data_IF_093400571959
#
_entry.id   IF_093400571959
#
_cell.length_a   1.000
_cell.length_b   1.000
_cell.length_c   1.000
_cell.angle_alpha   90.00
_cell.angle_beta   90.00
_cell.angle_gamma   90.00
#
_symmetry.space_group_name_H-M   'P 1'
#
loop_
_entity.id
_entity.type
_entity.pdbx_description
1 polymer ?
#
# COMPACT_ATOMS: atom_id res chain seq x y z
N UNK A 1 25.85 -9.66 -3.68
CA UNK A 1 24.86 -9.15 -4.69
C UNK A 1 24.54 -7.19 -4.30
N UNK A 2 25.10 -6.75 -5.59
CA UNK A 2 25.42 -5.09 -5.44
C UNK A 2 23.82 -4.71 -5.30
N UNK A 3 24.31 -3.74 -4.53
CA UNK A 3 22.27 -3.23 -3.99
C UNK A 3 21.98 -2.27 -5.27
N UNK A 4 23.15 -1.38 -5.75
CA UNK A 4 22.71 -0.36 -6.70
C UNK A 4 22.29 -1.48 -8.23
N UNK A 5 22.92 -2.42 -8.48
CA UNK A 5 21.88 -3.52 -9.26
C UNK A 5 20.91 -3.99 -9.47
N UNK A 6 20.54 -4.27 -7.59
CA UNK A 6 19.16 -4.65 -7.69
C UNK A 6 17.91 -3.25 -7.65
N UNK A 7 18.56 -2.26 -7.48
CA UNK A 7 17.62 -1.20 -7.29
C UNK A 7 17.77 -1.10 -9.29
N UNK A 8 18.61 -1.07 -9.99
CA UNK A 8 18.47 -0.49 -11.34
C UNK A 8 17.67 -2.25 -12.15
N UNK A 9 18.11 -2.95 -11.45
CA UNK A 9 17.02 -4.33 -12.14
C UNK A 9 15.88 -4.02 -11.68
N UNK A 10 15.04 -3.90 -10.70
CA UNK A 10 13.96 -3.49 -10.36
C UNK A 10 13.50 -2.12 -11.07
N UNK A 11 13.99 -1.39 -11.42
CA UNK A 11 13.20 -0.01 -11.81
C UNK A 11 13.60 -0.58 -13.78
N UNK A 12 13.82 -1.55 -14.04
CA UNK A 12 13.40 -2.04 -15.60
C UNK A 12 11.77 -2.40 -15.50
N UNK A 13 11.34 -2.40 -16.80
CA UNK A 13 9.35 -2.32 -16.83
C UNK A 13 9.79 -3.79 -17.02
N UNK A 14 9.21 -4.79 -15.94
CA UNK A 14 8.67 -6.25 -15.98
C UNK A 14 7.72 -6.63 -16.88
N UNK A 15 7.87 -6.84 -18.06
CA UNK A 15 7.65 -6.88 -19.43
C UNK A 15 6.85 -8.67 -19.10
N UNK A 16 5.82 -8.54 -17.76
CA UNK A 16 5.44 -9.74 -17.45
C UNK A 16 4.10 -9.90 -17.03
N UNK A 17 2.52 -10.63 -17.69
CA UNK A 17 1.51 -10.52 -17.55
C UNK A 17 1.12 -10.23 -16.30
N UNK A 18 -0.02 -9.38 -16.24
CA UNK A 18 -0.53 -8.93 -15.12
C UNK A 18 -0.59 -9.93 -13.81
N UNK A 19 0.24 -10.20 -12.42
CA UNK A 19 0.50 -11.37 -11.79
C UNK A 19 -0.66 -11.66 -11.22
N UNK A 20 -0.94 -12.86 -10.84
CA UNK A 20 -2.10 -13.07 -10.38
C UNK A 20 -2.29 -12.81 -8.87
N UNK A 21 -2.93 -11.74 -8.25
CA UNK A 21 -2.78 -11.41 -6.71
C UNK A 21 -2.75 -12.26 -5.65
N UNK A 22 -3.22 -13.64 -6.07
CA UNK A 22 -2.87 -15.00 -5.25
C UNK A 22 -1.68 -15.70 -5.39
N UNK A 23 -1.23 -15.43 -5.83
CA UNK A 23 0.38 -16.34 -5.99
C UNK A 23 1.35 -15.06 -4.77
N UNK A 24 2.04 -16.15 -4.09
CA UNK A 24 2.37 -15.64 -2.78
C UNK A 24 3.91 -15.24 -3.04
N UNK A 25 4.25 -15.18 -4.33
CA UNK A 25 5.53 -14.51 -4.72
C UNK A 25 5.41 -12.72 -5.01
N UNK A 26 4.43 -12.73 -5.87
CA UNK A 26 4.02 -11.50 -5.98
C UNK A 26 3.66 -10.26 -5.06
N UNK A 27 3.22 -11.11 -3.55
CA UNK A 27 3.22 -10.01 -2.47
C UNK A 27 4.36 -9.84 -1.94
N UNK A 28 5.43 -10.99 -2.26
CA UNK A 28 6.96 -10.69 -1.65
C UNK A 28 7.84 -9.68 -2.69
N UNK A 29 7.28 -9.54 -3.79
CA UNK A 29 7.92 -8.86 -4.52
C UNK A 29 7.41 -7.45 -4.53
N UNK A 30 6.53 -7.57 -4.29
CA UNK A 30 5.75 -5.35 -3.92
C UNK A 30 6.44 -5.40 -2.35
N UNK A 31 6.21 -6.23 -1.23
CA UNK A 31 7.42 -5.70 -0.11
C UNK A 31 8.53 -5.65 -0.58
N UNK A 32 8.89 -6.43 -0.84
CA UNK A 32 10.46 -6.08 -1.32
C UNK A 32 10.30 -4.48 -1.83
N UNK A 33 9.50 -4.64 -2.70
CA UNK A 33 9.86 -3.00 -3.46
C UNK A 33 9.92 -1.95 -2.63
N UNK A 34 8.74 -2.32 -1.67
CA UNK A 34 8.44 -0.92 -0.28
C UNK A 34 9.76 -1.20 0.34
N UNK A 35 10.49 -1.46 0.91
CA UNK A 35 11.75 -1.97 1.41
C UNK A 35 12.84 -1.53 0.94
N UNK A 36 13.22 -1.42 -0.68
CA UNK A 36 13.79 -1.22 -1.54
C UNK A 36 13.57 0.66 -1.26
N UNK A 37 12.51 1.23 -1.89
CA UNK A 37 11.99 2.11 -2.22
C UNK A 37 12.39 2.96 -0.07
N UNK A 38 12.16 2.15 0.77
CA UNK A 38 12.33 3.32 1.61
C UNK A 38 13.63 3.26 2.05
N UNK A 39 14.65 2.02 1.80
CA UNK A 39 15.87 2.26 1.84
C UNK A 39 16.41 3.58 0.79
N UNK A 40 16.44 3.31 -0.13
CA UNK A 40 17.11 4.24 -0.99
C UNK A 40 16.30 5.44 -0.93
N UNK A 41 15.48 5.63 -0.26
CA UNK A 41 14.99 7.11 0.10
C UNK A 41 15.85 7.76 0.75
N UNK A 42 16.22 7.22 1.75
CA UNK A 42 16.87 7.68 3.35
C UNK A 42 18.46 7.50 2.96
N UNK A 43 18.73 6.67 1.97
CA UNK A 43 20.41 6.19 1.76
C UNK A 43 20.88 7.46 0.65
N UNK A 44 20.13 7.38 -0.25
CA UNK A 44 20.42 7.74 -2.08
C UNK A 44 19.15 8.80 -2.24
N UNK A 45 19.40 9.81 -2.06
CA UNK A 45 18.53 11.04 -2.74
C UNK A 45 19.17 10.96 -4.15
N UNK A 46 18.25 11.22 -5.05
CA UNK A 46 18.28 10.74 -6.30
C UNK A 46 17.02 10.79 -6.97
N UNK A 47 17.31 11.56 -8.20
CA UNK A 47 15.67 11.34 -9.40
C UNK A 47 15.72 9.88 -9.74
N UNK A 48 16.18 8.72 -9.60
CA UNK A 48 16.30 7.73 -10.01
C UNK A 48 15.10 6.72 -8.37
N UNK A 49 15.49 7.16 -7.56
CA UNK A 49 14.71 6.60 -6.27
C UNK A 49 13.57 7.23 -6.60
N UNK A 50 13.18 8.92 -7.12
CA UNK A 50 11.82 9.22 -7.09
C UNK A 50 10.93 8.60 -8.12
N UNK A 51 11.75 8.41 -9.22
CA UNK A 51 11.29 7.60 -10.53
C UNK A 51 10.51 6.51 -10.27
N UNK A 52 11.23 6.09 -9.21
CA UNK A 52 11.04 4.14 -8.50
C UNK A 52 9.83 4.58 -8.02
N UNK A 53 9.72 5.31 -6.54
CA UNK A 53 8.60 5.40 -5.87
C UNK A 53 7.11 5.65 -6.94
N UNK A 54 7.57 6.57 -7.82
CA UNK A 54 6.42 7.32 -8.82
C UNK A 54 5.88 6.23 -9.60
N UNK A 55 6.88 5.51 -9.73
CA UNK A 55 6.28 3.92 -10.65
C UNK A 55 5.58 3.04 -9.87
N UNK A 56 5.92 2.83 -8.26
CA UNK A 56 5.65 1.89 -7.82
C UNK A 56 4.48 2.40 -7.45
N UNK A 57 4.06 3.30 -7.16
CA UNK A 57 2.55 4.03 -6.97
C UNK A 57 1.57 4.15 -8.08
N UNK A 58 2.07 4.62 -9.58
CA UNK A 58 1.17 4.12 -10.82
C UNK A 58 0.87 2.47 -10.65
N UNK A 59 1.98 1.86 -10.89
CA UNK A 59 1.67 0.39 -10.69
C UNK A 59 0.70 -0.33 -9.84
N UNK A 60 0.52 0.24 -8.45
CA UNK A 60 -0.26 0.15 -7.38
C UNK A 60 -1.96 0.46 -8.21
N UNK A 61 -2.21 1.46 -8.06
CA UNK A 61 -2.98 2.01 -8.92
C UNK A 61 -3.72 0.96 -10.06
N UNK A 62 -2.61 0.83 -10.90
CA UNK A 62 -2.87 0.13 -12.13
C UNK A 62 -3.96 -1.36 -11.81
N UNK A 63 -3.54 -2.27 -10.35
CA UNK A 63 -3.73 -3.21 -10.08
C UNK A 63 -5.14 -3.27 -8.90
N UNK A 64 -5.27 -1.98 -8.72
CA UNK A 64 -6.30 -1.45 -7.78
C UNK A 64 -6.16 -1.81 -6.17
N UNK A 65 -4.50 -1.35 -5.49
CA UNK A 65 -3.99 -1.59 -4.04
C UNK A 65 -5.10 -0.61 -3.29
N UNK A 66 -5.48 0.16 -4.24
CA UNK A 66 -5.80 1.52 -3.72
C UNK A 66 -7.47 1.39 -3.38
N UNK A 67 -8.39 -0.09 -3.32
CA UNK A 67 -9.52 -0.30 -3.82
C UNK A 67 -9.51 -1.55 -2.82
N UNK A 68 -8.89 -2.39 -1.95
CA UNK A 68 -8.72 -3.46 -1.82
C UNK A 68 -10.52 -3.73 -0.52
N UNK A 69 -10.65 -2.82 0.03
CA UNK A 69 -12.05 -3.04 0.53
C UNK A 69 -13.21 -2.25 0.28
N UNK A 70 -13.21 -2.23 -1.42
CA UNK A 70 -14.03 -1.20 -1.77
C UNK A 70 -14.95 -1.71 -2.16
N UNK A 71 -16.10 -2.35 -2.18
CA UNK A 71 -17.44 -3.34 -2.15
C UNK A 71 -17.62 -3.58 -4.29
N UNK A 72 -17.81 -2.29 -4.56
CA UNK A 72 -17.74 -1.67 -6.31
C UNK A 72 -16.76 -2.86 -7.07
N UNK A 73 -15.47 -2.74 -6.54
CA UNK A 73 -14.37 -3.18 -6.95
C UNK A 73 -13.97 -4.21 -6.60
N UNK A 74 -14.23 -5.03 -5.47
CA UNK A 74 -13.82 -6.36 -4.89
C UNK A 74 -13.45 -7.51 -6.18
N UNK A 75 -14.29 -7.76 -6.48
CA UNK A 75 -14.49 -8.59 -8.12
C UNK A 75 -13.60 -8.38 -8.98
N UNK A 76 -13.60 -6.98 -9.91
CA UNK A 76 -12.73 -6.47 -10.31
C UNK A 76 -11.35 -6.38 -10.44
N UNK A 77 -10.58 -6.52 -9.36
CA UNK A 77 -9.06 -6.67 -9.23
C UNK A 77 -9.20 -8.23 -8.35
N UNK A 78 -9.97 -8.77 -7.56
CA UNK A 78 -10.23 -10.07 -7.51
C UNK A 78 -10.00 -10.47 -6.05
N UNK A 79 -9.84 -9.03 -5.45
CA UNK A 79 -9.41 -8.64 -4.20
C UNK A 79 -10.41 -9.75 -3.14
N UNK A 80 -11.90 -10.22 -3.73
CA UNK A 80 -12.87 -11.16 -3.29
C UNK A 80 -12.30 -12.64 -3.53
N UNK A 81 -10.89 -13.04 -4.03
CA UNK A 81 -10.52 -14.55 -3.60
C UNK A 81 -9.68 -14.63 -2.59
N UNK A 82 -9.38 -13.27 -1.82
CA UNK A 82 -8.31 -13.81 -0.79
C UNK A 82 -8.90 -13.61 0.35
N UNK A 83 -8.15 -14.90 1.29
CA UNK A 83 -8.85 -14.53 2.68
C UNK A 83 -8.14 -13.29 3.43
N UNK A 84 -9.30 -12.89 4.61
CA UNK A 84 -8.95 -12.03 4.95
C UNK A 84 -7.92 -11.35 5.88
N UNK A 85 -6.87 -12.36 6.30
CA UNK A 85 -5.11 -12.48 6.35
C UNK A 85 -4.56 -12.25 5.43
N UNK A 86 -4.90 -12.44 4.24
CA UNK A 86 -3.92 -12.15 2.90
C UNK A 86 -3.99 -10.71 2.42
N UNK A 87 -5.58 -10.04 2.48
CA UNK A 87 -5.63 -8.99 2.36
C UNK A 87 -5.43 -7.95 3.08
N UNK A 88 -5.15 -8.08 4.78
CA UNK A 88 -4.21 -6.92 5.49
C UNK A 88 -2.77 -7.11 5.14
N UNK A 89 -2.38 -8.43 4.41
CA UNK A 89 -0.96 -8.36 4.15
C UNK A 89 -0.69 -7.33 2.69
N UNK A 90 -1.68 -7.08 2.04
CA UNK A 90 -1.76 -6.26 0.82
C UNK A 90 -2.18 -4.84 1.36
N UNK A 91 -2.68 -4.72 2.04
CA UNK A 91 -3.11 -3.15 2.56
C UNK A 91 -1.89 -2.86 3.70
N UNK A 92 -0.90 -3.57 3.74
CA UNK A 92 0.38 -3.39 4.37
C UNK A 92 1.04 -2.65 3.47
N UNK A 93 0.82 -3.50 2.41
CA UNK A 93 2.20 -2.58 0.95
C UNK A 93 1.27 -1.45 0.84
N UNK A 94 -0.17 -1.85 0.41
CA UNK A 94 -0.92 -0.09 -0.08
C UNK A 94 -0.47 0.83 0.77
N UNK A 95 -0.28 0.82 2.31
CA UNK A 95 -0.46 2.00 2.91
C UNK A 95 1.29 2.28 2.97
N UNK A 96 2.12 0.96 2.88
CA UNK A 96 3.84 1.55 2.85
C UNK A 96 3.88 2.12 1.52
N UNK A 97 3.47 2.07 0.52
CA UNK A 97 3.23 2.82 -0.89
C UNK A 97 2.90 4.38 -0.89
N UNK A 98 1.44 4.22 0.21
CA UNK A 98 1.00 5.50 -0.02
C UNK A 98 2.15 6.64 1.15
N UNK A 99 2.34 6.07 2.24
CA UNK A 99 3.78 6.62 2.77
C UNK A 99 4.79 7.42 2.16
N UNK A 100 5.24 6.47 1.27
CA UNK A 100 6.48 6.44 0.67
C UNK A 100 6.50 7.70 -0.67
N UNK A 101 4.84 7.79 -1.31
CA UNK A 101 4.51 8.79 -2.04
C UNK A 101 4.44 9.91 -1.34
N UNK A 102 3.92 10.11 -0.20
CA UNK A 102 3.41 11.73 0.54
C UNK A 102 4.69 11.85 0.90
N UNK A 103 5.96 10.91 1.07
CA UNK A 103 7.30 11.87 2.07
C UNK A 103 8.10 12.26 0.60
N UNK A 104 7.94 11.64 -0.49
CA UNK A 104 8.79 11.69 -1.82
C UNK A 104 7.65 13.45 -1.90
N UNK A 105 6.71 13.46 -2.63
CA UNK A 105 5.63 14.83 -2.67
C UNK A 105 6.47 15.66 -1.73
N UNK A 106 6.31 15.53 -0.52
CA UNK A 106 6.96 16.81 0.60
C UNK A 106 8.30 16.95 0.20
N UNK A 107 9.50 15.86 0.33
CA UNK A 107 10.14 15.86 0.10
C UNK A 107 10.90 17.21 -1.23
N UNK A 108 10.30 16.49 -2.10
CA UNK A 108 10.73 17.10 -3.80
C UNK A 108 9.79 18.60 -4.25
N UNK A 109 8.87 18.72 -3.06
CA UNK A 109 7.84 19.69 -3.46
C UNK A 109 6.75 19.34 -4.88
N UNK A 110 6.48 18.24 -4.87
CA UNK A 110 5.51 17.87 -6.11
C UNK A 110 4.79 16.81 -5.86
N UNK A 111 3.63 17.20 -6.38
CA UNK A 111 2.15 16.98 -6.05
C UNK A 111 2.12 15.15 -5.92
N UNK A 112 1.54 14.60 -4.92
CA UNK A 112 1.10 13.56 -4.61
C UNK A 112 0.35 12.67 -6.08
N UNK A 113 0.83 11.26 -6.09
CA UNK A 113 0.17 10.73 -7.23
C UNK A 113 -1.00 10.09 -6.59
N UNK A 114 -1.57 9.88 -5.45
CA UNK A 114 -2.21 9.30 -4.45
C UNK A 114 -3.10 10.00 -4.19
N UNK A 115 -4.74 10.35 -4.58
CA UNK A 115 -5.76 11.05 -4.30
C UNK A 115 -6.40 10.17 -3.49
N UNK A 116 -6.31 11.57 -2.47
CA UNK A 116 -6.97 10.53 -1.16
C UNK A 116 -8.44 10.17 -1.19
N UNK A 117 -8.99 10.92 -2.09
CA UNK A 117 -10.38 10.57 -2.58
C UNK A 117 -10.99 9.40 -2.87
N UNK A 118 -9.45 8.42 -3.65
CA UNK A 118 -9.54 7.23 -4.42
C UNK A 118 -9.50 6.09 -3.43
N UNK A 119 -9.14 6.77 -1.93
CA UNK A 119 -9.04 5.43 -1.57
C UNK A 119 -10.05 4.51 -0.49
N UNK A 120 -9.99 3.11 -1.03
CA UNK A 120 -11.14 2.41 -0.30
C UNK A 120 -10.50 1.25 0.30
N UNK A 121 -9.06 1.79 0.73
CA UNK A 121 -8.88 -0.10 1.19
C UNK A 121 -8.84 0.91 3.24
N UNK A 122 -9.03 -0.27 3.48
CA UNK A 122 -8.94 -0.21 5.58
C UNK A 122 -7.81 0.55 5.86
N UNK A 123 -7.86 1.29 6.86
CA UNK A 123 -6.45 1.17 7.83
C UNK A 123 -5.98 0.00 8.32
N UNK A 124 -5.07 -0.33 8.51
CA UNK A 124 -4.48 -1.28 9.49
C UNK A 124 -5.12 -1.40 11.06
N UNK A 125 -5.13 -2.51 11.05
CA UNK A 125 -5.58 -3.35 12.65
C UNK A 125 -4.46 -3.46 13.12
N UNK A 126 -4.55 -2.19 14.31
CA UNK A 126 -3.30 -1.82 15.30
C UNK A 126 -2.50 -3.10 15.64
N UNK A 127 -2.92 -4.21 15.59
CA UNK A 127 -2.55 -5.72 16.81
C UNK A 127 -1.14 -6.01 16.33
N UNK A 128 -0.18 -4.84 16.35
CA UNK A 128 1.05 -4.97 15.40
C UNK A 128 1.71 -6.88 16.95
N UNK A 129 0.83 -6.63 18.23
CA UNK A 129 1.27 -7.66 19.12
C UNK A 129 0.50 -8.64 19.40
N UNK A 130 -0.69 -8.91 17.88
CA UNK A 130 -0.68 -10.39 18.44
C UNK A 130 -0.54 -11.26 17.40
N UNK A 131 0.87 -11.71 17.08
CA UNK A 131 1.34 -12.35 15.49
C UNK A 131 1.14 -13.96 16.42
N UNK A 132 -0.27 -13.91 16.86
CA UNK A 132 -1.18 -15.58 16.90
C UNK A 132 -2.52 -15.46 17.58
N UNK A 133 -3.46 -15.62 16.93
CA UNK A 133 -4.63 -16.20 16.80
C UNK A 133 -5.52 -15.05 17.47
N UNK A 134 -5.89 -13.95 16.88
CA UNK A 134 -7.84 -14.04 16.93
C UNK A 134 -7.34 -12.75 15.53
N UNK A 135 -8.20 -13.43 14.63
CA UNK A 135 -9.40 -12.85 13.36
C UNK A 135 -10.38 -13.00 13.95
N UNK A 136 -10.67 -11.86 14.77
CA UNK A 136 -12.11 -11.56 15.12
C UNK A 136 -12.73 -10.76 14.32
N UNK A 137 -13.82 -10.88 13.64
CA UNK A 137 -14.52 -9.94 13.00
C UNK A 137 -14.81 -8.52 13.73
N UNK A 138 -13.79 -7.50 13.24
CA UNK A 138 -13.99 -5.90 13.67
C UNK A 138 -14.07 -5.39 12.38
N UNK A 139 -15.24 -4.45 12.55
CA UNK A 139 -15.23 -3.72 11.67
C UNK A 139 -14.27 -2.74 10.82
N UNK A 140 -13.71 -3.21 9.50
CA UNK A 140 -12.79 -2.66 8.71
C UNK A 140 -12.99 -0.62 8.58
N UNK A 141 -12.26 -0.42 9.25
CA UNK A 141 -12.20 1.25 9.13
C UNK A 141 -11.77 1.75 7.84
N UNK A 142 -12.98 2.06 7.22
CA UNK A 142 -12.37 2.72 5.89
C UNK A 142 -12.41 4.28 5.89
N UNK A 143 -10.95 4.91 5.16
CA UNK A 143 -11.38 6.49 5.08
C UNK A 143 -12.22 7.24 4.54
N UNK A 144 -13.19 8.33 5.24
CA UNK A 144 -14.03 9.25 4.47
C UNK A 144 -12.99 10.13 3.01
N UNK A 145 -14.28 10.13 1.92
CA UNK A 145 -13.50 10.60 1.16
C UNK A 145 -13.76 11.81 1.29
N UNK A 146 -14.76 12.13 2.10
CA UNK A 146 -15.17 13.34 2.62
C UNK A 146 -14.10 13.99 3.79
N UNK A 147 -13.08 15.01 3.57
CA UNK A 147 -12.48 15.68 4.77
C UNK A 147 -13.20 16.26 6.16
N UNK A 148 -14.47 16.30 5.84
CA UNK A 148 -15.17 16.63 7.24
C UNK A 148 -15.87 15.48 7.89
N UNK A 149 -15.59 14.50 7.58
CA UNK A 149 -15.58 13.19 8.26
C UNK A 149 -14.78 12.53 8.95
N UNK A 150 -13.36 13.01 8.12
CA UNK A 150 -12.32 12.25 9.45
C UNK A 150 -12.32 12.24 10.71
N UNK A 151 -13.14 13.27 11.53
CA UNK A 151 -12.83 13.23 12.50
C UNK A 151 -13.76 12.21 13.28
N UNK A 152 -15.20 11.85 12.69
CA UNK A 152 -15.42 10.63 12.83
C UNK A 152 -14.72 9.17 13.05
N UNK A 153 -13.68 8.90 11.95
CA UNK A 153 -12.72 8.04 12.45
C UNK A 153 -11.85 8.26 13.28
N UNK A 154 -11.37 9.01 13.61
CA UNK A 154 -10.46 9.34 14.85
C UNK A 154 -11.46 8.96 15.75
N UNK A 155 -12.52 9.29 16.57
CA UNK A 155 -13.07 8.63 17.55
C UNK A 155 -13.79 7.21 17.07
N UNK A 156 -14.17 6.91 16.47
CA UNK A 156 -13.63 5.60 16.13
C UNK A 156 -12.80 4.31 16.77
N UNK A 157 -11.08 5.36 16.24
CA UNK A 157 -9.81 4.69 16.10
C UNK A 157 -10.13 4.68 17.85
N UNK A 158 -9.90 5.68 18.55
CA UNK A 158 -9.88 6.10 20.00
C UNK A 158 -10.68 5.26 21.04
N UNK A 159 -12.08 5.04 20.50
CA UNK A 159 -13.21 4.75 21.21
C UNK A 159 -12.91 2.73 21.24
N UNK A 160 -11.62 2.49 20.48
CA UNK A 160 -11.74 0.90 20.23
C UNK A 160 -10.54 0.56 20.81
N UNK A 161 -9.86 1.51 21.58
CA UNK A 161 -8.55 1.30 22.34
C UNK A 161 -8.71 1.46 23.91
N UNK A 162 -10.00 2.33 24.30
CA UNK A 162 -10.80 2.15 25.38
C UNK A 162 -11.53 0.48 26.34
#
# INVERSE_FOLDING_TARGET
MDLDTALSSLVEPSTAQTPSISEPNVLNEWRTACLLAWYGFYQYQGQKIDDFISNLARKAYHIGLHQIDSLSNLSTFGWDLLSEAAAEEWRHVWWSIYLLDTHLSYSTATPSQIQPDSIGTALLRGDLASTTASVRNGAKTLIPTDQADLWKVIQEIVAVND
#
